data_IF_063346037306
#
_entry.id   IF_063346037306
#
_cell.length_a   1.000
_cell.length_b   1.000
_cell.length_c   1.000
_cell.angle_alpha   90.00
_cell.angle_beta   90.00
_cell.angle_gamma   90.00
#
_symmetry.space_group_name_H-M   'P 1'
#
loop_
_entity.id
_entity.type
_entity.pdbx_description
1 polymer ?
#
# COMPACT_ATOMS: atom_id res chain seq x y z
N UNK A 1 -41.11 18.65 10.90
CA UNK A 1 -39.88 19.63 11.35
C UNK A 1 -39.35 20.17 12.73
N UNK A 2 -38.42 19.61 13.38
CA UNK A 2 -38.52 20.14 14.82
C UNK A 2 -36.24 20.46 14.86
N UNK A 3 -35.85 21.97 14.90
CA UNK A 3 -35.00 22.36 14.60
C UNK A 3 -34.28 22.18 15.74
N UNK A 4 -33.19 21.64 15.50
CA UNK A 4 -32.13 21.31 17.16
C UNK A 4 -31.08 22.28 16.98
N UNK A 5 -31.29 23.00 17.77
CA UNK A 5 -30.39 24.84 18.41
C UNK A 5 -29.40 23.61 19.19
N UNK A 6 -28.65 23.05 19.36
CA UNK A 6 -27.55 22.86 19.95
C UNK A 6 -26.30 23.75 19.97
N UNK A 7 -26.41 24.42 21.33
CA UNK A 7 -25.29 25.28 21.72
C UNK A 7 -23.75 24.62 21.85
N UNK A 8 -22.91 24.41 21.02
CA UNK A 8 -21.53 23.82 21.31
C UNK A 8 -20.97 24.36 22.52
N UNK A 9 -20.45 23.87 23.53
CA UNK A 9 -19.74 24.47 24.88
C UNK A 9 -17.97 23.71 24.59
N UNK A 10 -17.73 24.41 24.11
CA UNK A 10 -16.04 23.79 23.81
C UNK A 10 -15.41 23.80 25.39
N UNK A 11 -15.01 22.52 25.39
CA UNK A 11 -14.04 22.27 26.63
C UNK A 11 -12.74 22.95 25.80
N UNK A 12 -12.16 23.83 26.71
CA UNK A 12 -10.51 23.96 26.02
C UNK A 12 -10.16 23.40 27.12
N UNK A 13 -8.72 22.80 26.99
CA UNK A 13 -8.11 21.81 27.58
C UNK A 13 -7.28 22.95 28.61
N UNK A 14 -6.81 22.65 29.92
CA UNK A 14 -6.14 23.79 30.93
C UNK A 14 -4.95 23.41 30.50
N UNK A 15 -3.53 23.98 30.09
CA UNK A 15 -2.59 24.01 29.69
C UNK A 15 -1.37 23.15 30.47
N UNK A 16 -1.43 22.30 31.62
CA UNK A 16 -0.68 22.03 32.68
C UNK A 16 -0.39 20.29 33.01
N UNK A 17 -1.15 19.96 31.94
CA UNK A 17 -1.06 18.36 31.94
C UNK A 17 -0.44 17.25 31.37
N UNK A 18 0.91 18.28 30.65
CA UNK A 18 1.88 17.48 29.75
C UNK A 18 2.87 17.24 30.60
N UNK A 19 3.62 16.49 31.52
CA UNK A 19 4.45 16.40 31.84
C UNK A 19 4.42 15.58 32.83
N UNK A 20 4.62 14.20 32.47
CA UNK A 20 5.33 12.98 33.17
C UNK A 20 5.17 11.30 32.73
N UNK A 21 6.62 10.85 32.47
CA UNK A 21 6.52 9.42 32.53
C UNK A 21 6.81 8.91 31.18
N UNK A 22 8.03 8.13 30.46
CA UNK A 22 9.57 7.83 31.15
C UNK A 22 10.31 7.68 30.23
N UNK A 23 11.31 8.24 30.85
CA UNK A 23 13.11 7.78 30.17
C UNK A 23 13.56 6.25 30.43
N UNK A 24 14.21 5.78 29.64
CA UNK A 24 15.20 4.70 29.85
C UNK A 24 14.55 3.84 29.61
N UNK A 25 15.37 2.41 28.28
CA UNK A 25 16.34 2.14 28.52
C UNK A 25 16.93 1.80 26.89
N UNK A 26 18.38 2.86 26.55
CA UNK A 26 19.01 2.98 24.86
C UNK A 26 19.38 1.22 25.10
N UNK A 27 19.78 -0.06 24.66
CA UNK A 27 20.60 -0.75 24.23
C UNK A 27 22.20 -0.43 24.03
N UNK A 28 23.01 -0.91 24.66
CA UNK A 28 24.27 -0.70 24.28
C UNK A 28 24.56 -1.19 22.81
N UNK A 29 25.49 -0.48 22.25
CA UNK A 29 25.81 -1.37 20.49
C UNK A 29 26.68 -2.46 21.01
N UNK A 30 27.03 -3.20 19.78
CA UNK A 30 27.67 -4.46 20.31
C UNK A 30 29.18 -4.53 19.68
N UNK A 31 29.95 -4.88 20.37
CA UNK A 31 31.34 -4.71 20.07
C UNK A 31 31.63 -5.15 18.55
N UNK A 32 32.86 -4.48 18.20
CA UNK A 32 33.25 -5.35 16.76
C UNK A 32 34.05 -6.46 16.99
N UNK A 33 33.58 -7.32 16.27
CA UNK A 33 34.31 -8.72 16.40
C UNK A 33 35.98 -8.80 15.60
N UNK A 34 36.79 -8.90 16.05
CA UNK A 34 38.09 -8.72 15.53
C UNK A 34 38.27 -10.54 14.49
N UNK A 35 38.11 -10.41 13.57
CA UNK A 35 38.33 -11.49 13.34
C UNK A 35 39.99 -10.73 12.76
N UNK A 36 41.19 -12.32 13.27
CA UNK A 36 42.11 -12.59 12.99
C UNK A 36 42.86 -13.09 11.67
N UNK A 37 43.59 -12.45 10.75
CA UNK A 37 44.16 -12.43 9.44
C UNK A 37 45.13 -13.75 9.83
N UNK A 38 45.19 -14.89 9.44
CA UNK A 38 46.01 -16.08 9.50
C UNK A 38 46.19 -16.49 7.97
N UNK A 39 47.35 -15.87 7.55
CA UNK A 39 47.84 -15.95 6.11
C UNK A 39 48.28 -17.49 5.84
N UNK A 40 47.79 -18.35 4.75
CA UNK A 40 48.13 -19.11 4.15
C UNK A 40 48.16 -19.36 2.62
N UNK A 41 49.78 -19.06 2.34
CA UNK A 41 49.11 -19.22 0.39
C UNK A 41 49.17 -20.40 0.19
N UNK A 42 48.69 -20.61 -1.48
CA UNK A 42 48.94 -21.30 -2.41
C UNK A 42 48.38 -21.21 -3.65
N UNK A 43 48.65 -20.35 -4.47
CA UNK A 43 48.15 -20.16 -6.06
C UNK A 43 48.63 -21.80 -7.12
N UNK A 44 47.74 -22.12 -7.67
CA UNK A 44 48.19 -21.98 -9.58
C UNK A 44 47.39 -21.89 -10.07
N UNK A 45 47.76 -20.94 -10.64
CA UNK A 45 47.58 -20.99 -12.47
C UNK A 45 46.19 -21.57 -13.71
N UNK A 46 45.85 -20.15 -14.51
CA UNK A 46 45.15 -20.60 -15.65
C UNK A 46 43.60 -20.94 -16.01
N UNK A 47 43.62 -19.69 -15.65
CA UNK A 47 42.15 -19.26 -17.08
C UNK A 47 42.05 -18.30 -17.55
N UNK A 48 41.75 -17.86 -18.80
CA UNK A 48 41.46 -16.75 -19.26
C UNK A 48 39.64 -16.73 -18.93
N UNK A 49 39.12 -16.29 -18.12
CA UNK A 49 37.65 -15.80 -18.33
C UNK A 49 37.74 -14.16 -18.35
N UNK A 50 37.19 -13.46 -19.21
CA UNK A 50 36.89 -12.38 -19.25
C UNK A 50 36.15 -11.93 -18.28
N UNK A 51 36.84 -11.23 -16.91
CA UNK A 51 35.96 -10.80 -16.13
C UNK A 51 34.89 -9.67 -16.85
N UNK A 52 33.40 -9.99 -16.44
CA UNK A 52 32.57 -9.26 -16.77
C UNK A 52 32.80 -8.20 -15.92
N UNK A 53 33.16 -7.01 -16.17
CA UNK A 53 33.45 -5.77 -15.16
C UNK A 53 32.07 -5.64 -13.98
N UNK A 54 32.30 -6.55 -13.07
CA UNK A 54 31.84 -5.93 -11.83
C UNK A 54 31.86 -4.29 -11.14
N UNK A 55 31.75 -3.78 -12.26
CA UNK A 55 31.24 -2.20 -11.41
C UNK A 55 30.06 -2.17 -11.26
N UNK A 56 29.69 -1.64 -9.90
CA UNK A 56 28.55 -1.43 -10.01
C UNK A 56 27.48 -0.22 -10.73
N UNK A 57 26.91 -0.89 -11.63
CA UNK A 57 25.98 0.13 -12.36
C UNK A 57 25.81 1.50 -11.55
N UNK A 58 26.12 2.64 -11.49
CA UNK A 58 25.54 3.80 -10.93
C UNK A 58 24.09 3.86 -11.09
N UNK A 59 23.21 4.08 -9.72
CA UNK A 59 21.77 4.12 -9.75
C UNK A 59 21.33 5.24 -11.19
N UNK A 60 20.85 4.77 -12.07
CA UNK A 60 19.91 5.51 -12.89
C UNK A 60 18.50 6.18 -12.04
N UNK A 61 17.88 7.49 -12.59
CA UNK A 61 17.04 7.89 -12.21
C UNK A 61 15.67 6.84 -12.77
N UNK A 62 14.59 7.29 -12.48
CA UNK A 62 13.52 5.77 -12.43
C UNK A 62 12.86 6.56 -13.47
N UNK A 63 12.39 5.95 -14.88
CA UNK A 63 11.46 6.09 -15.87
C UNK A 63 10.16 6.48 -15.55
N UNK A 64 9.39 7.20 -16.48
CA UNK A 64 8.07 7.71 -16.41
C UNK A 64 7.20 6.33 -16.00
N UNK A 65 7.48 5.01 -16.84
CA UNK A 65 6.79 3.85 -16.17
C UNK A 65 7.16 3.49 -14.87
N UNK A 66 8.12 3.48 -14.54
CA UNK A 66 8.13 3.01 -12.95
C UNK A 66 7.95 4.10 -11.90
N UNK A 67 7.89 5.33 -12.59
CA UNK A 67 7.69 6.10 -11.48
C UNK A 67 5.81 5.96 -11.52
N UNK A 68 5.00 5.99 -12.56
CA UNK A 68 3.45 5.59 -12.78
C UNK A 68 3.50 4.13 -11.96
N UNK A 69 4.04 3.41 -11.88
CA UNK A 69 4.02 2.12 -11.76
C UNK A 69 4.30 2.06 -9.76
N UNK A 70 4.83 2.70 -9.51
CA UNK A 70 5.31 3.10 -7.87
C UNK A 70 3.85 3.84 -7.60
N UNK A 71 3.96 4.73 -8.21
CA UNK A 71 2.10 6.06 -7.59
C UNK A 71 1.21 4.59 -7.77
N UNK A 72 0.67 4.00 -8.67
CA UNK A 72 -0.30 3.01 -8.55
C UNK A 72 0.04 2.09 -7.36
N UNK A 73 0.99 1.40 -6.92
CA UNK A 73 1.42 1.10 -5.77
C UNK A 73 1.15 1.87 -4.40
N UNK A 74 1.36 3.05 -4.43
CA UNK A 74 0.80 3.97 -3.32
C UNK A 74 -0.53 3.95 -3.17
N UNK A 75 -1.80 4.24 -4.40
CA UNK A 75 -2.98 4.07 -3.81
C UNK A 75 -3.25 3.06 -3.63
N UNK A 76 -3.04 1.74 -4.11
CA UNK A 76 -3.43 0.32 -3.84
C UNK A 76 -3.10 -0.08 -2.15
N UNK A 77 -1.66 0.32 -1.82
CA UNK A 77 -1.54 -0.07 -0.72
C UNK A 77 -2.17 1.48 0.62
N UNK A 78 -2.90 2.10 0.33
CA UNK A 78 -4.01 3.50 1.03
C UNK A 78 -5.46 2.63 0.84
N UNK A 79 -5.24 2.66 -0.11
CA UNK A 79 -7.05 2.03 -0.35
C UNK A 79 -6.86 0.70 0.35
N UNK A 80 -6.13 -0.24 0.55
CA UNK A 80 -6.17 -1.57 1.42
C UNK A 80 -6.23 -1.66 2.72
N UNK A 81 -5.22 -0.78 2.96
CA UNK A 81 -4.80 -0.78 4.63
C UNK A 81 -5.61 0.77 5.29
N UNK A 82 -5.94 1.43 4.54
CA UNK A 82 -7.38 2.38 5.38
C UNK A 82 -8.37 2.09 5.31
N UNK A 83 -9.23 0.95 4.41
CA UNK A 83 -10.26 0.73 4.54
C UNK A 83 -10.32 -1.08 4.83
N UNK A 84 -9.45 -1.51 5.35
CA UNK A 84 -9.13 -3.07 5.84
C UNK A 84 -9.71 -3.47 7.28
N UNK A 85 -11.05 -4.03 7.67
CA UNK A 85 -11.49 -3.46 9.17
C UNK A 85 -13.17 -2.66 9.27
N UNK A 86 -12.77 -2.15 8.35
CA UNK A 86 -14.13 -1.60 7.86
C UNK A 86 -15.72 -2.45 8.15
N UNK A 87 -16.50 -1.71 9.29
CA UNK A 87 -17.58 -2.76 9.94
C UNK A 87 -18.41 -2.64 8.40
N UNK A 88 -18.95 -3.61 7.48
CA UNK A 88 -19.64 -3.85 6.28
C UNK A 88 -20.82 -4.64 6.03
N UNK A 89 -21.77 -4.47 5.75
CA UNK A 89 -23.07 -5.45 5.29
C UNK A 89 -23.43 -5.17 3.84
N UNK A 90 -24.32 -5.81 3.57
CA UNK A 90 -24.80 -6.13 1.85
C UNK A 90 -25.37 -4.54 1.35
N UNK A 91 -26.20 -4.16 2.89
CA UNK A 91 -26.90 -2.99 2.44
C UNK A 91 -25.92 -1.80 2.60
N UNK A 92 -24.63 -1.73 2.88
CA UNK A 92 -23.53 -0.45 3.55
C UNK A 92 -22.60 -0.60 2.45
N UNK A 93 -22.42 -1.99 1.98
CA UNK A 93 -21.56 -1.81 1.05
C UNK A 93 -21.28 -0.94 -0.27
N UNK A 94 -22.81 -0.70 -1.08
CA UNK A 94 -22.16 0.14 -1.67
C UNK A 94 -22.09 1.97 -1.63
N UNK A 95 -22.21 2.16 -0.38
CA UNK A 95 -21.94 3.27 -0.10
C UNK A 95 -20.46 3.57 0.38
N UNK A 96 -19.78 2.25 1.05
CA UNK A 96 -18.80 1.93 1.47
C UNK A 96 -17.92 2.58 0.57
N UNK A 97 -18.36 1.54 -0.83
CA UNK A 97 -17.36 1.02 -2.31
C UNK A 97 -17.25 2.94 -2.84
N UNK A 98 -17.86 3.46 -2.73
CA UNK A 98 -18.26 4.79 -3.43
C UNK A 98 -17.36 5.79 -2.14
N UNK A 99 -17.35 5.65 -1.20
CA UNK A 99 -16.52 6.51 -0.36
C UNK A 99 -15.08 6.07 -0.48
N UNK A 100 -14.84 5.04 -1.11
CA UNK A 100 -13.14 4.29 -1.32
C UNK A 100 -12.89 4.99 -2.64
N UNK A 101 -13.28 4.86 -3.39
CA UNK A 101 -13.44 5.34 -4.48
C UNK A 101 -13.00 6.78 -4.93
N UNK A 102 -14.35 7.74 -4.33
CA UNK A 102 -13.95 9.01 -3.94
C UNK A 102 -12.55 9.45 -3.15
N UNK A 103 -12.01 8.98 -2.33
CA UNK A 103 -10.80 8.86 -1.67
C UNK A 103 -9.60 8.86 -2.39
N UNK A 104 -9.95 7.67 -3.05
CA UNK A 104 -8.36 7.52 -3.82
C UNK A 104 -8.32 8.41 -5.08
N UNK A 105 -9.94 8.27 -5.94
CA UNK A 105 -9.32 9.22 -6.74
C UNK A 105 -9.24 10.95 -6.48
N UNK A 106 -9.19 11.40 -4.95
CA UNK A 106 -8.51 12.54 -4.65
C UNK A 106 -6.90 12.31 -4.63
N UNK A 107 -6.16 11.51 -4.54
CA UNK A 107 -4.98 11.13 -4.83
C UNK A 107 -4.31 11.82 -6.34
N UNK A 108 -3.21 12.03 -5.95
CA UNK A 108 -2.76 12.99 -7.06
C UNK A 108 -2.67 11.70 -8.30
N UNK A 109 -2.67 11.87 -9.44
CA UNK A 109 -2.26 11.10 -11.01
C UNK A 109 -3.58 9.92 -11.12
N UNK A 110 -4.37 9.84 -10.20
CA UNK A 110 -5.35 9.17 -10.06
C UNK A 110 -6.57 9.51 -11.22
N UNK A 111 -7.06 8.54 -12.36
CA UNK A 111 -7.74 8.98 -13.38
C UNK A 111 -8.76 8.53 -12.68
N UNK A 112 -9.10 7.40 -12.37
CA UNK A 112 -10.42 6.62 -12.45
C UNK A 112 -10.15 5.13 -11.08
N UNK A 113 -11.20 5.07 -10.50
CA UNK A 113 -10.81 3.99 -9.33
C UNK A 113 -12.13 3.04 -9.37
N UNK A 114 -12.30 2.04 -9.49
CA UNK A 114 -13.52 1.50 -9.52
C UNK A 114 -13.30 0.08 -8.42
N UNK A 115 -14.17 0.09 -7.57
CA UNK A 115 -14.82 -0.67 -6.28
C UNK A 115 -15.86 -1.43 -6.09
N UNK A 116 -15.62 -2.74 -6.39
CA UNK A 116 -16.49 -3.24 -6.37
C UNK A 116 -16.52 -3.88 -4.65
N UNK A 117 -17.34 -4.09 -3.96
CA UNK A 117 -17.97 -4.90 -2.85
C UNK A 117 -18.43 -5.91 -2.98
N UNK A 118 -18.03 -7.28 -3.28
CA UNK A 118 -18.64 -8.76 -3.59
C UNK A 118 -19.81 -9.39 -2.22
N UNK A 119 -20.70 -8.41 -2.67
CA UNK A 119 -21.96 -8.61 -1.69
C UNK A 119 -22.54 -10.19 -1.69
N UNK A 120 -22.21 -10.64 -3.01
CA UNK A 120 -22.74 -12.22 -2.42
C UNK A 120 -22.38 -13.46 -1.80
N UNK A 121 -20.70 -12.91 -1.38
CA UNK A 121 -19.88 -13.35 -0.78
C UNK A 121 -20.09 -12.63 1.04
N UNK A 122 -20.42 -11.35 1.01
CA UNK A 122 -20.77 -10.88 2.39
C UNK A 122 -21.94 -11.64 3.11
N UNK A 123 -22.82 -12.27 1.72
CA UNK A 123 -24.28 -12.51 2.98
C UNK A 123 -24.50 -13.75 2.81
N UNK A 124 -23.40 -14.88 2.03
CA UNK A 124 -23.13 -15.88 2.25
C UNK A 124 -21.94 -16.12 3.66
N UNK A 125 -21.09 -15.17 4.00
CA UNK A 125 -20.47 -14.82 5.38
C UNK A 125 -21.35 -14.30 6.51
N UNK A 126 -22.51 -14.13 5.78
CA UNK A 126 -23.18 -13.88 6.72
C UNK A 126 -24.26 -14.46 7.52
N UNK A 127 -24.48 -15.38 6.48
CA UNK A 127 -25.92 -16.40 6.34
C UNK A 127 -25.54 -17.69 7.97
N UNK A 128 -24.33 -17.32 8.49
CA UNK A 128 -24.03 -18.43 9.49
C UNK A 128 -23.66 -17.64 10.50
N UNK A 129 -23.90 -16.32 10.52
CA UNK A 129 -23.02 -15.38 11.71
C UNK A 129 -24.59 -15.05 12.39
N UNK A 130 -23.79 -14.69 13.78
CA UNK A 130 -24.53 -14.08 15.16
C UNK A 130 -24.61 -12.15 14.75
N UNK A 131 -24.19 -11.75 13.60
CA UNK A 131 -24.11 -10.34 13.46
C UNK A 131 -24.62 -10.03 12.06
N UNK A 132 -25.45 -9.04 11.71
CA UNK A 132 -25.69 -8.50 10.57
C UNK A 132 -24.39 -7.84 9.55
N UNK A 133 -23.32 -7.51 9.92
CA UNK A 133 -22.30 -7.23 9.79
C UNK A 133 -21.08 -8.10 9.67
N UNK A 134 -20.07 -7.86 8.67
CA UNK A 134 -18.57 -8.45 9.25
C UNK A 134 -17.64 -7.21 8.79
N UNK A 135 -16.57 -7.52 9.16
CA UNK A 135 -15.21 -6.64 8.66
C UNK A 135 -14.99 -6.85 7.12
N UNK A 136 -15.06 -6.08 6.66
CA UNK A 136 -14.55 -5.85 5.11
C UNK A 136 -12.53 -5.82 5.17
N UNK A 137 -12.61 -6.95 4.71
CA UNK A 137 -11.54 -7.78 3.98
C UNK A 137 -11.00 -7.63 2.64
N UNK A 138 -9.79 -7.97 1.99
CA UNK A 138 -9.51 -8.50 0.88
C UNK A 138 -10.16 -9.02 -0.34
N UNK A 139 -10.54 -10.48 0.35
CA UNK A 139 -11.55 -11.27 0.30
C UNK A 139 -13.25 -10.59 -0.84
N UNK A 140 -13.45 -9.59 -0.34
CA UNK A 140 -14.86 -9.47 -0.63
C UNK A 140 -14.16 -8.05 -1.77
N UNK A 141 -13.18 -7.71 -2.11
CA UNK A 141 -13.21 -6.65 -2.97
C UNK A 141 -12.71 -7.24 -4.05
N UNK A 142 -13.11 -6.36 -5.22
CA UNK A 142 -12.58 -6.39 -6.13
C UNK A 142 -12.53 -5.04 -6.89
N UNK A 143 -11.00 -4.54 -7.24
CA UNK A 143 -10.70 -3.20 -6.91
C UNK A 143 -9.91 -2.86 -8.67
N UNK A 144 -10.07 -1.47 -9.80
CA UNK A 144 -9.23 -1.31 -10.49
C UNK A 144 -9.28 0.00 -10.08
N UNK A 145 -7.74 0.28 -10.65
CA UNK A 145 -7.26 2.02 -10.64
C UNK A 145 -6.67 1.90 -11.69
N UNK A 146 -6.98 3.09 -12.72
CA UNK A 146 -6.31 3.52 -13.18
C UNK A 146 -5.39 4.82 -13.06
N UNK A 147 -4.16 5.01 -13.68
CA UNK A 147 -3.55 6.10 -12.90
C UNK A 147 -3.09 6.64 -14.45
N UNK A 148 -2.23 8.41 -14.55
CA UNK A 148 -2.00 8.68 -15.37
C UNK A 148 -0.55 9.39 -15.15
N UNK A 149 0.31 9.67 -15.47
CA UNK A 149 1.95 10.15 -14.75
C UNK A 149 2.67 10.44 -16.06
N UNK A 150 2.66 11.93 -16.29
CA UNK A 150 3.63 12.08 -17.85
C UNK A 150 3.23 11.25 -19.01
N UNK A 151 2.05 11.28 -19.34
CA UNK A 151 1.62 10.46 -21.25
C UNK A 151 1.75 8.96 -20.47
N UNK A 152 1.96 8.39 -19.42
CA UNK A 152 2.06 6.87 -19.40
C UNK A 152 0.63 6.65 -18.96
N UNK A 153 0.13 6.02 -18.81
CA UNK A 153 -0.80 5.48 -18.75
C UNK A 153 -1.09 4.12 -17.84
N UNK A 154 -1.24 3.97 -16.44
CA UNK A 154 -1.22 2.37 -15.33
C UNK A 154 -2.63 1.59 -15.09
N UNK A 155 -2.81 0.98 -16.01
CA UNK A 155 -4.12 0.15 -14.94
C UNK A 155 -3.59 -1.11 -14.67
N UNK A 156 -4.18 -0.91 -12.83
CA UNK A 156 -3.94 -1.90 -12.00
C UNK A 156 -4.75 -2.74 -11.43
N UNK A 157 -5.01 -4.17 -11.05
CA UNK A 157 -5.95 -4.70 -10.03
C UNK A 157 -5.62 -5.37 -8.89
N UNK A 158 -7.17 -5.32 -8.10
CA UNK A 158 -7.32 -6.53 -6.75
C UNK A 158 -8.15 -7.63 -7.19
N UNK A 159 -7.69 -8.77 -7.21
CA UNK A 159 -9.42 -9.63 -7.36
C UNK A 159 -8.29 -10.86 -6.48
N UNK A 160 -9.34 -11.90 -5.99
CA UNK A 160 -9.19 -13.04 -5.75
C UNK A 160 -8.61 -14.00 -6.41
N UNK A 161 -7.40 -14.47 -6.44
CA UNK A 161 -6.26 -15.33 -6.75
C UNK A 161 -6.18 -16.27 -6.41
N UNK A 162 -6.47 -17.52 -6.49
CA UNK A 162 -5.97 -18.83 -5.55
C UNK A 162 -6.22 -18.62 -4.05
N UNK A 163 -7.20 -18.17 -3.74
CA UNK A 163 -7.24 -17.87 -2.20
C UNK A 163 -6.33 -16.67 -1.64
N UNK A 164 -6.11 -15.63 -2.38
CA UNK A 164 -5.35 -14.53 -2.01
C UNK A 164 -5.90 -13.59 -2.61
N UNK A 165 -6.05 -12.44 -2.10
CA UNK A 165 -6.29 -11.12 -2.95
C UNK A 165 -5.25 -10.42 -3.68
N UNK A 166 -4.88 -10.39 -4.32
CA UNK A 166 -3.64 -10.29 -5.40
C UNK A 166 -3.63 -9.09 -6.18
N UNK A 167 -3.13 -8.24 -5.68
CA UNK A 167 -2.77 -6.83 -6.18
C UNK A 167 -1.91 -6.80 -7.73
N UNK A 168 -1.83 -6.80 -8.60
CA UNK A 168 -1.28 -6.78 -10.06
C UNK A 168 -1.59 -5.36 -10.62
N UNK A 169 -0.16 -4.82 -11.66
CA UNK A 169 -0.25 -4.20 -13.09
C UNK A 169 -0.50 -4.88 -13.93
N UNK A 170 -1.78 -4.63 -14.44
CA UNK A 170 -2.34 -5.43 -15.79
C UNK A 170 -2.30 -4.78 -17.01
N UNK A 171 -1.38 -3.55 -17.03
CA UNK A 171 -0.97 -2.86 -18.58
C UNK A 171 -0.59 -1.53 -18.02
N UNK A 172 0.57 -1.20 -19.27
CA UNK A 172 1.46 -0.15 -19.01
C UNK A 172 1.44 0.22 -20.12
N UNK A 173 0.68 1.38 -20.56
CA UNK A 173 0.42 2.26 -22.15
C UNK A 173 1.17 3.62 -22.05
N UNK A 174 1.09 3.71 -22.75
CA UNK A 174 1.77 5.25 -23.42
C UNK A 174 3.07 5.27 -24.44
N UNK A 175 3.89 5.92 -24.66
CA UNK A 175 5.41 6.25 -25.01
C UNK A 175 6.24 7.54 -24.23
N UNK A 176 7.51 6.56 -23.81
CA UNK A 176 7.89 7.55 -23.36
C UNK A 176 8.62 8.76 -23.80
N UNK A 177 8.72 9.75 -23.12
CA UNK A 177 9.29 11.08 -23.70
C UNK A 177 10.65 10.94 -24.85
N UNK A 178 10.47 10.65 -25.83
CA UNK A 178 11.57 10.06 -26.50
C UNK A 178 11.63 9.09 -27.44
N UNK A 179 10.46 8.35 -28.07
CA UNK A 179 10.27 7.37 -28.67
C UNK A 179 9.29 7.95 -30.11
#
# INVERSE_FOLDING_TARGET
MRFWTGTYVGVTPRPDEVERRSATAFHPAREPVTMSESDDESEPADSETAAASTAPTAPTAPTTAETACFEAGIKFGTLYHQFAGTPVAPESAPSLARAMEASIENQPHCVDVTVDVRTDELESELAGSAADYTELTGRFLEVEIVIEYEGREVVTQMAMEDGYPMMKVVSVSGRDAGD
#
